data_IF_748472480390
#
_entry.id   IF_748472480390
#
_cell.length_a   1.000
_cell.length_b   1.000
_cell.length_c   1.000
_cell.angle_alpha   90.00
_cell.angle_beta   90.00
_cell.angle_gamma   90.00
#
_symmetry.space_group_name_H-M   'P 1'
#
loop_
_entity.id
_entity.type
_entity.pdbx_description
1 polymer ?
#
# COMPACT_ATOMS: atom_id res chain seq x y z
N UNK A 1 6.73 9.78 -0.58
CA UNK A 1 5.84 8.23 -1.23
C UNK A 1 6.97 6.99 -1.21
N UNK A 2 7.66 6.79 -1.22
CA UNK A 2 8.23 5.41 -0.90
C UNK A 2 7.79 4.65 0.02
N UNK A 3 7.10 5.82 1.39
CA UNK A 3 7.23 5.61 2.74
C UNK A 3 5.70 4.26 2.57
N UNK A 4 4.75 4.98 1.73
CA UNK A 4 3.65 4.18 0.91
C UNK A 4 3.74 3.08 0.73
N UNK A 5 4.84 2.72 -0.69
CA UNK A 5 4.63 2.15 -1.60
C UNK A 5 5.27 0.83 -0.49
N UNK A 6 6.49 0.85 0.26
CA UNK A 6 7.06 0.28 1.58
C UNK A 6 5.60 -0.45 2.43
N UNK A 7 5.04 0.82 2.71
CA UNK A 7 3.75 -0.02 3.75
C UNK A 7 2.67 -1.18 2.84
N UNK A 8 2.44 -0.78 1.57
CA UNK A 8 1.68 -1.48 0.94
C UNK A 8 2.08 -2.89 0.56
N UNK A 9 3.47 -2.95 0.43
CA UNK A 9 4.00 -4.20 0.25
C UNK A 9 4.13 -5.17 1.42
N UNK A 10 4.38 -4.16 2.65
CA UNK A 10 4.44 -5.09 3.95
C UNK A 10 3.41 -5.66 4.72
N UNK A 11 2.09 -4.71 4.67
CA UNK A 11 1.09 -4.89 4.51
C UNK A 11 0.58 -6.27 3.67
N UNK A 12 0.50 -6.25 2.51
CA UNK A 12 0.19 -7.13 1.94
C UNK A 12 0.77 -8.67 1.93
N UNK A 13 2.45 -8.27 2.19
CA UNK A 13 2.68 -9.93 2.78
C UNK A 13 2.17 -10.38 3.90
N UNK A 14 2.19 -9.54 4.97
CA UNK A 14 1.38 -9.63 6.35
C UNK A 14 -0.07 -10.72 6.19
N UNK A 15 -0.36 -10.30 5.23
CA UNK A 15 -1.78 -10.88 4.66
C UNK A 15 -1.45 -11.94 3.74
N UNK A 16 -0.64 -12.40 3.26
CA UNK A 16 -0.45 -13.32 2.63
C UNK A 16 -0.80 -13.71 0.82
N UNK A 17 -1.01 -11.96 0.87
CA UNK A 17 -1.46 -11.62 -1.03
C UNK A 17 0.02 -11.76 -1.77
N UNK A 18 -0.08 -12.42 -2.88
CA UNK A 18 1.01 -11.70 -3.68
C UNK A 18 0.40 -10.51 -4.77
N UNK A 19 1.49 -10.26 -5.01
CA UNK A 19 1.47 -8.67 -6.29
C UNK A 19 0.16 -9.01 -7.74
N UNK A 20 0.35 -10.35 -7.97
CA UNK A 20 -0.90 -10.95 -9.04
C UNK A 20 -2.31 -10.76 -8.34
N UNK A 21 -2.36 -11.33 -7.10
CA UNK A 21 -3.74 -11.47 -6.56
C UNK A 21 -4.56 -10.14 -6.06
N UNK A 22 -3.35 -9.20 -5.79
CA UNK A 22 -4.04 -7.93 -6.06
C UNK A 22 -4.13 -6.98 -6.99
N UNK A 23 -3.30 -7.05 -8.09
CA UNK A 23 -3.65 -7.16 -9.29
C UNK A 23 -5.09 -7.00 -10.02
N UNK A 24 -5.50 -8.59 -9.90
CA UNK A 24 -6.87 -9.17 -10.19
C UNK A 24 -8.02 -8.41 -9.30
N UNK A 25 -7.78 -8.28 -7.80
CA UNK A 25 -8.56 -7.92 -7.14
C UNK A 25 -9.16 -6.75 -7.49
N UNK A 26 -8.05 -6.01 -7.89
CA UNK A 26 -8.74 -4.25 -8.30
C UNK A 26 -8.36 -3.78 -9.62
N UNK A 27 -8.83 -4.76 -10.77
CA UNK A 27 -7.91 -4.61 -12.08
C UNK A 27 -6.76 -3.70 -12.16
N UNK A 28 -5.90 -3.62 -11.71
CA UNK A 28 -4.79 -2.63 -12.02
C UNK A 28 -3.87 -3.75 -12.52
N UNK A 29 -2.44 -3.21 -13.60
CA UNK A 29 -1.32 -3.94 -13.90
C UNK A 29 -0.72 -4.62 -12.96
N UNK A 30 0.04 -5.79 -13.02
CA UNK A 30 0.93 -6.11 -12.08
C UNK A 30 1.82 -5.17 -11.85
N UNK A 31 2.45 -4.61 -13.34
CA UNK A 31 3.70 -4.16 -13.55
C UNK A 31 3.11 -2.66 -12.87
N UNK A 32 2.21 -2.16 -12.56
CA UNK A 32 1.53 -0.82 -11.46
C UNK A 32 1.87 -0.82 -9.73
N UNK A 33 0.97 -2.14 -9.68
CA UNK A 33 1.10 -2.49 -8.71
C UNK A 33 2.98 -3.10 -8.00
N UNK A 34 3.73 -3.57 -8.64
CA UNK A 34 5.00 -3.31 -8.37
C UNK A 34 6.03 -1.97 -8.37
N UNK A 35 5.32 -1.09 -9.31
CA UNK A 35 5.35 0.98 -8.70
C UNK A 35 5.15 1.10 -7.91
N UNK A 36 4.08 0.80 -7.69
CA UNK A 36 3.35 1.30 -6.14
C UNK A 36 4.03 1.07 -4.96
N UNK A 37 4.96 -0.57 -5.14
CA UNK A 37 5.03 -0.91 -3.73
C UNK A 37 7.12 -0.54 -3.84
N UNK A 38 7.07 -0.35 -5.09
CA UNK A 38 8.98 -0.04 -5.20
C UNK A 38 8.99 1.55 -4.81
N UNK A 39 7.77 2.52 -4.64
CA UNK A 39 7.97 3.58 -4.97
C UNK A 39 8.25 4.83 -5.64
N UNK A 40 8.60 4.18 -7.06
CA UNK A 40 8.53 4.71 -8.44
C UNK A 40 7.15 5.26 -9.18
N UNK A 41 6.03 5.15 -8.26
CA UNK A 41 4.75 5.46 -8.77
C UNK A 41 3.86 5.90 -7.63
N UNK A 42 3.01 6.40 -7.09
CA UNK A 42 2.05 6.37 -6.23
C UNK A 42 0.48 6.22 -6.56
N UNK A 43 -0.19 5.03 -5.62
CA UNK A 43 -1.74 5.04 -6.03
C UNK A 43 -2.34 6.54 -6.02
N UNK A 44 -3.42 6.72 -7.04
CA UNK A 44 -4.21 7.80 -6.55
C UNK A 44 -4.86 7.56 -5.59
N UNK A 45 -5.28 8.12 -4.44
CA UNK A 45 -6.63 7.72 -3.72
C UNK A 45 -7.30 6.79 -3.73
N UNK A 46 -8.14 6.90 -4.95
CA UNK A 46 -9.08 5.99 -5.16
C UNK A 46 -8.73 4.44 -5.37
N UNK A 47 -7.53 4.21 -5.90
CA UNK A 47 -6.57 3.21 -5.95
C UNK A 47 -6.21 2.47 -4.77
N UNK A 48 -5.56 3.50 -3.76
CA UNK A 48 -5.32 3.27 -2.62
C UNK A 48 -6.16 2.40 -1.83
N UNK A 49 -7.81 3.33 -2.23
CA UNK A 49 -8.63 3.15 -1.41
C UNK A 49 -9.23 1.54 -1.91
N UNK A 50 -9.37 1.12 -3.19
CA UNK A 50 -9.92 0.29 -3.70
C UNK A 50 -8.63 -1.10 -3.03
N UNK A 51 -7.29 -0.74 -3.02
CA UNK A 51 -6.76 -1.62 -2.10
C UNK A 51 -6.66 -1.73 -1.11
N UNK A 52 -6.96 -1.13 0.30
CA UNK A 52 -7.13 -0.96 1.46
C UNK A 52 -8.46 -2.25 1.23
N UNK A 53 -9.61 -2.29 0.47
CA UNK A 53 -11.06 -2.23 0.49
C UNK A 53 -10.22 -3.84 0.08
N UNK A 54 -10.23 -3.85 -1.10
CA UNK A 54 -9.99 -5.43 -1.21
C UNK A 54 -8.81 -6.41 -0.76
N UNK A 55 -8.00 -5.94 0.16
CA UNK A 55 -6.99 -6.84 1.29
C UNK A 55 -7.85 -6.56 2.54
N UNK A 56 -8.53 -5.85 3.04
CA UNK A 56 -9.68 -5.89 4.20
C UNK A 56 -9.13 -5.38 5.42
N UNK A 57 -7.74 -4.25 4.68
CA UNK A 57 -7.35 -3.21 5.58
C UNK A 57 -8.25 -2.36 6.12
N UNK A 58 -8.31 -1.91 7.72
CA UNK A 58 -9.01 -1.41 8.28
C UNK A 58 -8.28 0.32 8.02
N UNK A 59 -8.85 1.27 7.85
CA UNK A 59 -8.15 3.08 7.81
C UNK A 59 -7.73 2.87 8.94
N UNK A 60 -7.90 2.44 10.05
CA UNK A 60 -7.76 2.73 11.68
C UNK A 60 -6.20 2.38 11.54
N UNK A 61 -5.94 1.22 10.99
CA UNK A 61 -4.95 0.50 10.87
C UNK A 61 -3.26 1.55 10.09
N UNK A 62 -3.89 2.32 9.27
CA UNK A 62 -2.97 3.43 8.60
C UNK A 62 -2.74 4.87 9.43
N UNK A 63 -3.46 5.18 10.48
CA UNK A 63 -2.45 6.26 11.77
C UNK A 63 -1.55 5.80 11.95
N UNK A 64 -1.58 4.98 12.15
CA UNK A 64 -0.14 4.32 12.98
C UNK A 64 1.26 4.28 12.34
N UNK A 65 0.95 4.67 11.03
CA UNK A 65 2.51 4.77 9.60
C UNK A 65 1.95 6.47 9.27
N UNK A 66 1.00 6.67 9.00
CA UNK A 66 1.12 8.31 7.98
C UNK A 66 1.51 9.54 9.18
N UNK A 67 0.95 8.93 10.79
CA UNK A 67 0.99 9.97 12.06
C UNK A 67 2.65 9.50 12.78
N UNK A 68 2.86 8.41 12.63
CA UNK A 68 3.99 8.12 13.59
C UNK A 68 5.05 8.74 12.31
N UNK A 69 5.37 9.81 12.47
CA UNK A 69 6.51 10.46 11.55
C UNK A 69 7.77 10.41 12.93
N UNK A 70 8.58 9.15 12.81
CA UNK A 70 9.59 9.80 14.29
C UNK A 70 10.23 11.56 13.97
N UNK A 71 9.60 11.37 15.67
CA UNK A 71 10.42 12.67 15.71
C UNK A 71 11.75 13.21 15.24
N UNK A 72 12.19 14.18 14.40
CA UNK A 72 12.92 14.91 13.87
C UNK A 72 13.89 15.05 15.34
N UNK A 73 14.73 13.87 15.59
CA UNK A 73 15.51 14.31 16.92
C UNK A 73 16.70 15.57 16.12
N UNK A 74 16.47 16.91 16.96
CA UNK A 74 17.40 17.35 16.78
C UNK A 74 18.63 17.26 16.88
#
# INVERSE_FOLDING_TARGET
MKELGLYMRQRRELLGFTQEQVSRRIDISLRQIAKWETGNAAPSIENFARWLIALGVDYTEIEHFLLAKPETTN
#
